data_IF_963834081968
#
_entry.id   IF_963834081968
#
_cell.length_a   1.000
_cell.length_b   1.000
_cell.length_c   1.000
_cell.angle_alpha   90.00
_cell.angle_beta   90.00
_cell.angle_gamma   90.00
#
_symmetry.space_group_name_H-M   'P 1'
#
loop_
_entity.id
_entity.type
_entity.pdbx_description
1 polymer ?
#
# COMPACT_ATOMS: atom_id res chain seq x y z
N UNK A 1 -21.72 -26.62 -20.20
CA UNK A 1 -20.49 -26.51 -20.78
C UNK A 1 -19.40 -27.59 -20.40
N UNK A 2 -18.88 -28.01 -21.37
CA UNK A 2 -17.93 -29.21 -21.39
C UNK A 2 -16.75 -29.04 -19.95
N UNK A 3 -16.49 -29.48 -18.49
CA UNK A 3 -15.95 -29.05 -17.87
C UNK A 3 -14.43 -28.53 -18.24
N UNK A 4 -13.79 -29.48 -19.42
CA UNK A 4 -12.44 -28.72 -20.01
C UNK A 4 -12.67 -27.34 -20.36
N UNK A 5 -13.37 -26.61 -20.89
CA UNK A 5 -14.00 -25.15 -21.33
C UNK A 5 -13.54 -24.68 -20.37
N UNK A 6 -14.15 -24.81 -18.95
CA UNK A 6 -14.21 -23.97 -17.99
C UNK A 6 -12.67 -24.12 -17.42
N UNK A 7 -12.00 -25.32 -16.92
CA UNK A 7 -10.57 -24.88 -16.24
C UNK A 7 -9.90 -23.93 -17.27
N UNK A 8 -10.11 -24.32 -18.58
CA UNK A 8 -8.96 -23.52 -19.56
C UNK A 8 -9.14 -21.98 -19.31
N UNK A 9 -10.60 -21.77 -19.14
CA UNK A 9 -11.31 -20.21 -18.54
C UNK A 9 -10.40 -19.86 -17.38
N UNK A 10 -10.89 -20.70 -16.56
CA UNK A 10 -10.10 -20.01 -14.92
C UNK A 10 -8.32 -20.15 -15.20
N UNK A 11 -7.73 -21.37 -16.05
CA UNK A 11 -6.35 -21.24 -16.20
C UNK A 11 -5.66 -20.01 -17.05
N UNK A 12 -7.04 -19.18 -17.87
CA UNK A 12 -6.50 -17.90 -18.62
C UNK A 12 -6.29 -16.72 -17.70
N UNK A 13 -7.13 -16.96 -16.67
CA UNK A 13 -7.36 -15.79 -15.67
C UNK A 13 -5.77 -15.36 -14.90
N UNK A 14 -4.95 -16.46 -15.36
CA UNK A 14 -3.79 -16.23 -13.84
C UNK A 14 -2.83 -15.41 -14.32
N UNK A 15 -1.74 -14.51 -13.35
CA UNK A 15 -1.24 -13.79 -13.32
C UNK A 15 -0.14 -14.53 -14.72
N UNK A 16 -0.08 -13.52 -15.19
CA UNK A 16 0.81 -13.39 -16.82
C UNK A 16 1.93 -11.95 -16.52
N UNK A 17 2.96 -12.42 -16.66
CA UNK A 17 4.30 -11.70 -16.84
C UNK A 17 4.07 -10.80 -17.99
N UNK A 18 3.81 -9.05 -18.01
CA UNK A 18 3.79 -7.92 -19.08
C UNK A 18 2.53 -8.12 -19.59
N UNK A 19 1.20 -8.91 -18.53
CA UNK A 19 0.26 -8.33 -18.75
C UNK A 19 -0.64 -7.87 -17.35
N UNK A 20 -1.99 -7.35 -17.84
CA UNK A 20 -2.49 -6.64 -16.30
C UNK A 20 -3.42 -7.65 -15.93
N UNK A 21 -3.37 -7.92 -14.77
CA UNK A 21 -3.77 -9.01 -13.72
C UNK A 21 -5.24 -8.47 -13.71
N UNK A 22 -5.98 -9.76 -14.34
CA UNK A 22 -7.43 -9.88 -14.19
C UNK A 22 -8.22 -9.52 -13.09
N UNK A 23 -9.07 -8.78 -12.99
CA UNK A 23 -9.60 -8.02 -11.77
C UNK A 23 -11.13 -9.13 -11.59
N UNK A 24 -10.95 -10.03 -10.72
CA UNK A 24 -12.03 -10.90 -10.22
C UNK A 24 -12.76 -10.25 -9.07
N UNK A 25 -13.77 -10.33 -9.01
CA UNK A 25 -14.93 -10.34 -7.61
C UNK A 25 -15.28 -11.82 -6.74
N UNK A 26 -15.48 -11.27 -5.61
CA UNK A 26 -15.80 -12.59 -4.22
C UNK A 26 -16.46 -13.47 -4.99
N UNK A 27 -17.89 -13.36 -5.74
CA UNK A 27 -18.51 -14.16 -6.04
C UNK A 27 -18.14 -15.24 -7.68
N UNK A 28 -17.05 -14.42 -8.04
CA UNK A 28 -16.54 -14.88 -9.29
C UNK A 28 -15.37 -16.45 -8.67
N UNK A 29 -14.49 -15.51 -8.14
CA UNK A 29 -13.27 -16.64 -7.52
C UNK A 29 -14.51 -17.56 -6.68
N UNK A 30 -15.27 -17.43 -6.01
CA UNK A 30 -15.88 -18.32 -5.44
C UNK A 30 -16.98 -19.65 -6.16
N UNK A 31 -17.35 -18.87 -7.36
CA UNK A 31 -17.71 -19.51 -8.53
C UNK A 31 -16.41 -20.88 -9.27
N UNK A 32 -15.31 -20.32 -9.28
CA UNK A 32 -13.88 -20.98 -10.62
C UNK A 32 -13.76 -21.86 -9.38
N UNK A 33 -13.49 -21.42 -7.94
CA UNK A 33 -13.39 -22.79 -6.92
C UNK A 33 -14.37 -23.98 -6.84
N UNK A 34 -15.11 -23.42 -6.60
CA UNK A 34 -16.75 -24.71 -6.72
C UNK A 34 -16.63 -25.33 -8.28
N UNK A 35 -15.95 -25.17 -9.23
CA UNK A 35 -15.97 -25.49 -10.53
C UNK A 35 -14.79 -26.38 -10.38
N UNK A 36 -14.03 -26.46 -9.57
CA UNK A 36 -12.44 -26.63 -9.77
C UNK A 36 -12.63 -28.53 -8.64
N UNK A 37 -13.40 -28.08 -7.45
CA UNK A 37 -13.97 -28.74 -6.72
C UNK A 37 -13.27 -30.57 -7.04
N UNK A 38 -12.66 -30.97 -5.94
CA UNK A 38 -12.46 -32.52 -6.59
C UNK A 38 -11.18 -32.92 -7.78
N UNK A 39 -10.71 -31.36 -8.94
CA UNK A 39 -9.78 -31.45 -10.02
C UNK A 39 -8.98 -30.57 -9.64
N UNK A 40 -8.48 -30.48 -8.21
CA UNK A 40 -7.19 -29.30 -8.45
C UNK A 40 -5.94 -30.07 -8.56
N UNK A 41 -5.29 -29.53 -10.00
CA UNK A 41 -3.92 -29.75 -9.74
C UNK A 41 -3.25 -28.91 -8.53
N UNK A 42 -2.00 -29.41 -7.97
CA UNK A 42 -1.17 -29.02 -7.01
C UNK A 42 -0.28 -28.12 -7.86
N UNK A 43 0.04 -27.36 -8.61
CA UNK A 43 0.66 -26.12 -9.71
C UNK A 43 -0.22 -25.40 -9.35
N UNK A 44 -0.36 -24.41 -8.31
CA UNK A 44 -1.19 -23.44 -7.68
C UNK A 44 -0.08 -22.21 -8.73
N UNK A 45 0.52 -22.10 -9.64
CA UNK A 45 0.60 -21.30 -10.39
C UNK A 45 -0.38 -20.99 -12.07
N UNK A 46 -0.94 -21.78 -12.10
CA UNK A 46 -1.79 -22.44 -13.08
C UNK A 46 -3.23 -21.19 -12.93
N UNK A 47 -3.38 -21.18 -11.57
CA UNK A 47 -4.80 -20.51 -11.16
C UNK A 47 -4.86 -18.93 -10.87
N UNK A 48 -5.70 -18.23 -10.76
CA UNK A 48 -5.69 -16.76 -10.60
C UNK A 48 -5.26 -16.52 -8.91
N UNK A 49 -3.84 -15.97 -8.75
CA UNK A 49 -3.73 -15.97 -7.45
C UNK A 49 -5.33 -15.36 -6.64
N UNK A 50 -5.66 -14.71 -6.83
CA UNK A 50 -7.15 -14.51 -5.94
C UNK A 50 -7.77 -15.60 -5.46
N UNK A 51 -8.17 -16.10 -6.43
CA UNK A 51 -8.93 -17.48 -6.09
C UNK A 51 -8.14 -18.53 -5.39
N UNK A 52 -6.74 -18.45 -5.00
CA UNK A 52 -6.37 -19.37 -4.04
C UNK A 52 -6.59 -19.25 -2.24
N UNK A 53 -7.29 -17.59 -2.62
CA UNK A 53 -7.64 -17.03 -0.97
C UNK A 53 -8.91 -18.29 -0.50
N UNK A 54 -9.92 -18.67 -1.47
CA UNK A 54 -11.30 -19.49 -1.33
C UNK A 54 -10.19 -21.13 -1.66
N UNK A 55 -9.33 -21.71 -1.39
CA UNK A 55 -8.94 -22.72 -1.33
C UNK A 55 -8.84 -23.13 0.31
N UNK A 56 -9.41 -24.27 0.32
CA UNK A 56 -9.27 -24.96 1.47
C UNK A 56 -8.15 -25.99 1.80
N UNK A 57 -7.36 -25.53 2.67
CA UNK A 57 -6.02 -26.04 3.11
C UNK A 57 -6.11 -27.73 2.80
N UNK A 58 -7.33 -28.43 3.53
CA UNK A 58 -7.00 -29.71 2.87
C UNK A 58 -6.94 -30.52 1.62
N UNK A 59 -7.29 -29.23 0.62
CA UNK A 59 -7.07 -29.62 -0.92
C UNK A 59 -5.57 -29.58 -1.25
N UNK A 60 -4.73 -29.17 -0.36
CA UNK A 60 -2.87 -28.65 -0.52
C UNK A 60 -2.35 -29.96 0.26
N UNK A 61 -1.65 -30.61 -1.08
CA UNK A 61 -0.77 -32.06 -0.49
C UNK A 61 0.18 -31.02 0.23
N UNK A 62 0.25 -31.70 1.75
CA UNK A 62 1.62 -31.29 2.52
C UNK A 62 2.93 -30.97 2.11
N UNK A 63 3.08 -31.65 1.09
CA UNK A 63 4.77 -30.96 0.37
C UNK A 63 4.53 -29.82 -0.62
N UNK A 64 3.27 -29.35 -0.75
CA UNK A 64 3.11 -28.31 -2.02
C UNK A 64 2.44 -27.32 -1.10
N UNK A 65 2.78 -27.19 0.25
CA UNK A 65 2.04 -26.02 1.36
C UNK A 65 2.97 -25.01 0.57
N UNK A 66 4.49 -25.22 0.45
CA UNK A 66 4.97 -23.87 0.67
C UNK A 66 4.71 -23.44 -1.13
N UNK A 67 4.87 -23.60 -2.11
CA UNK A 67 3.99 -23.38 -3.34
C UNK A 67 3.34 -23.44 -3.59
N UNK A 68 2.19 -23.29 -2.98
CA UNK A 68 0.17 -22.65 -2.36
C UNK A 68 0.60 -21.56 -1.46
N UNK A 69 1.10 -21.25 -0.71
CA UNK A 69 1.64 -20.02 0.02
C UNK A 69 2.08 -18.62 -1.27
N UNK A 70 3.41 -19.22 -1.71
CA UNK A 70 3.84 -18.69 -2.94
C UNK A 70 3.37 -17.90 -3.52
N UNK A 71 2.21 -18.69 -4.40
CA UNK A 71 1.47 -18.31 -5.37
C UNK A 71 -0.24 -17.74 -4.91
N UNK A 72 -0.17 -17.88 -3.93
CA UNK A 72 -0.78 -17.15 -2.43
C UNK A 72 -0.69 -15.70 -2.41
N UNK A 73 0.57 -15.60 -1.98
CA UNK A 73 1.45 -14.34 -2.15
C UNK A 73 1.13 -13.17 -2.84
N UNK A 74 0.56 -13.71 -3.67
CA UNK A 74 0.53 -12.69 -5.08
C UNK A 74 -1.24 -12.09 -5.31
N UNK A 75 -1.56 -12.74 -4.47
CA UNK A 75 -3.14 -12.11 -4.24
C UNK A 75 -3.83 -11.12 -3.65
N UNK A 76 -4.44 -10.17 -4.28
CA UNK A 76 -5.12 -8.91 -3.64
C UNK A 76 -5.79 -9.24 -2.41
N UNK A 77 -5.65 -9.17 -1.19
CA UNK A 77 -6.72 -9.54 -0.23
C UNK A 77 -7.90 -8.80 0.37
N UNK A 78 -7.52 -7.66 -0.46
CA UNK A 78 -8.89 -6.72 -0.60
C UNK A 78 -9.97 -7.49 -1.07
N UNK A 79 -9.85 -8.11 -1.63
CA UNK A 79 -11.05 -8.75 -2.75
C UNK A 79 -12.11 -9.72 -1.43
N UNK A 80 -11.34 -10.37 -0.73
CA UNK A 80 -12.25 -11.21 0.47
C UNK A 80 -13.17 -10.13 1.34
N UNK A 81 -13.56 -10.41 1.43
CA UNK A 81 -15.13 -9.76 2.40
C UNK A 81 -14.55 -10.52 3.90
N UNK A 82 -14.66 -8.93 4.71
CA UNK A 82 -14.41 -8.91 5.70
C UNK A 82 -15.24 -10.02 7.06
N UNK A 83 -16.43 -10.61 6.26
CA UNK A 83 -17.29 -11.37 7.01
C UNK A 83 -16.71 -12.80 6.78
N UNK A 84 -16.01 -13.00 5.85
CA UNK A 84 -15.87 -14.30 5.87
C UNK A 84 -14.16 -14.64 6.49
N UNK A 85 -13.33 -13.29 7.31
CA UNK A 85 -12.38 -13.12 8.00
C UNK A 85 -11.17 -14.62 7.51
N UNK A 86 -10.78 -14.15 6.06
CA UNK A 86 -9.72 -15.30 5.42
C UNK A 86 -8.88 -14.81 6.18
N UNK A 87 -8.05 -13.84 6.44
CA UNK A 87 -6.33 -13.57 6.48
C UNK A 87 -6.08 -14.11 7.60
N UNK A 88 -6.82 -14.05 8.61
CA UNK A 88 -6.52 -14.46 9.72
C UNK A 88 -6.28 -15.99 9.66
N UNK A 89 -7.01 -17.03 9.49
CA UNK A 89 -7.32 -18.34 8.82
C UNK A 89 -6.02 -18.68 8.33
N UNK A 90 -5.86 -17.76 6.83
CA UNK A 90 -4.41 -17.98 5.85
C UNK A 90 -3.28 -18.27 6.64
N UNK A 91 -3.06 -17.02 7.52
CA UNK A 91 -1.99 -16.92 7.87
C UNK A 91 -1.39 -17.64 9.10
N UNK A 92 -2.38 -18.08 9.62
CA UNK A 92 -2.42 -19.25 10.52
C UNK A 92 -2.20 -20.90 9.58
N UNK A 93 -2.90 -21.06 8.77
CA UNK A 93 -1.94 -22.09 7.99
C UNK A 93 -0.79 -21.77 7.20
N UNK A 94 -0.57 -20.25 6.74
CA UNK A 94 0.76 -20.39 6.58
C UNK A 94 1.80 -20.72 7.38
N UNK A 95 1.59 -19.86 8.79
CA UNK A 95 2.29 -20.55 10.05
C UNK A 95 2.96 -21.83 10.04
N UNK A 96 1.98 -22.63 10.04
CA UNK A 96 2.07 -24.16 10.37
C UNK A 96 2.88 -24.67 9.06
N UNK A 97 2.30 -24.51 7.40
CA UNK A 97 3.08 -24.51 6.35
C UNK A 97 4.36 -24.27 6.84
N UNK A 98 4.81 -23.42 7.50
CA UNK A 98 6.33 -22.51 7.20
C UNK A 98 7.29 -22.93 8.03
N UNK A 99 6.54 -23.25 9.52
CA UNK A 99 7.37 -23.72 10.75
C UNK A 99 7.04 -22.10 11.46
N UNK A 100 6.20 -21.12 11.08
CA UNK A 100 6.84 -20.00 11.98
C UNK A 100 6.19 -20.43 13.10
N UNK A 101 7.57 -19.69 14.53
CA UNK A 101 6.42 -20.07 15.70
C UNK A 101 7.45 -18.53 16.09
N UNK A 102 6.13 -17.73 17.07
CA UNK A 102 6.20 -16.78 17.74
C UNK A 102 5.81 -15.14 16.40
N UNK A 103 6.36 -14.34 16.60
CA UNK A 103 6.38 -13.07 15.78
C UNK A 103 7.57 -12.75 14.97
N UNK A 104 7.98 -13.57 14.76
CA UNK A 104 9.68 -13.35 13.97
C UNK A 104 9.25 -13.56 12.49
N UNK A 105 9.79 -13.14 11.47
CA UNK A 105 9.65 -13.44 10.04
C UNK A 105 11.05 -13.53 9.21
N UNK A 106 11.59 -14.33 8.60
CA UNK A 106 12.82 -14.22 7.88
C UNK A 106 12.21 -13.75 6.61
N UNK A 107 13.72 -13.60 6.14
CA UNK A 107 13.67 -13.22 4.55
C UNK A 107 12.24 -14.33 3.68
N UNK A 108 12.98 -15.76 3.92
CA UNK A 108 12.16 -16.22 3.00
C UNK A 108 10.62 -16.57 3.44
N UNK A 109 10.49 -16.31 4.87
CA UNK A 109 8.69 -16.40 5.12
C UNK A 109 8.09 -15.17 4.08
N UNK A 110 8.90 -13.73 4.48
CA UNK A 110 8.25 -12.74 3.77
C UNK A 110 8.26 -13.08 2.38
N UNK A 111 9.11 -13.85 1.51
CA UNK A 111 9.28 -14.03 0.04
C UNK A 111 7.49 -15.09 -0.05
N UNK A 112 7.79 -15.77 0.73
CA UNK A 112 6.43 -16.31 0.86
C UNK A 112 5.15 -16.39 0.78
N UNK A 113 4.64 -15.38 1.92
CA UNK A 113 3.82 -14.61 2.73
C UNK A 113 3.19 -13.49 1.49
N UNK A 114 4.37 -12.93 0.94
CA UNK A 114 4.19 -12.27 -0.19
C UNK A 114 3.14 -10.77 -0.20
N UNK A 115 2.21 -10.41 -0.68
CA UNK A 115 1.36 -9.68 -0.45
C UNK A 115 0.35 -9.68 0.68
N UNK A 116 0.12 -10.90 1.63
CA UNK A 116 -0.56 -11.28 3.00
C UNK A 116 0.08 -10.39 3.86
N UNK A 117 1.16 -9.86 4.07
CA UNK A 117 2.47 -8.95 4.96
C UNK A 117 0.92 -7.93 4.87
N UNK A 118 0.52 -7.28 4.07
CA UNK A 118 -0.78 -6.39 4.18
C UNK A 118 -1.68 -6.68 5.19
N UNK A 119 -1.90 -7.89 5.35
CA UNK A 119 -2.96 -8.52 6.66
C UNK A 119 -2.77 -8.10 8.08
N UNK A 120 -1.02 -8.51 8.17
CA UNK A 120 -0.45 -9.03 9.04
C UNK A 120 -0.22 -7.74 10.10
N UNK A 121 -0.47 -8.16 11.61
CA UNK A 121 -0.51 -7.43 12.66
C UNK A 121 0.45 -6.73 12.58
N UNK A 122 0.51 -5.51 13.38
CA UNK A 122 1.78 -4.39 13.40
C UNK A 122 2.93 -5.10 14.49
N UNK A 123 2.90 -6.41 14.95
CA UNK A 123 3.99 -6.88 15.56
C UNK A 123 4.87 -8.03 14.83
N UNK A 124 4.17 -8.33 14.40
CA UNK A 124 4.96 -8.97 12.94
C UNK A 124 5.52 -8.39 11.74
N UNK A 125 5.02 -7.11 11.44
CA UNK A 125 5.73 -6.46 10.87
C UNK A 125 6.92 -5.70 11.23
N UNK A 126 7.11 -5.31 12.49
CA UNK A 126 7.78 -4.92 13.70
C UNK A 126 9.22 -5.85 13.76
N UNK A 127 8.76 -6.83 13.80
CA UNK A 127 10.26 -8.40 14.21
C UNK A 127 10.28 -8.92 13.00
N UNK A 128 10.03 -8.41 11.64
CA UNK A 128 10.36 -8.91 10.22
C UNK A 128 11.47 -8.40 10.17
N UNK A 129 12.07 -9.72 8.59
CA UNK A 129 13.06 -9.01 8.43
C UNK A 129 12.86 -8.09 7.40
N UNK A 130 13.25 -7.17 6.88
CA UNK A 130 13.43 -5.66 6.44
C UNK A 130 12.96 -5.81 5.03
N UNK A 131 13.09 -6.97 4.34
CA UNK A 131 12.39 -7.35 3.13
C UNK A 131 10.99 -7.10 3.08
N UNK A 132 10.40 -6.83 4.39
CA UNK A 132 8.96 -6.84 4.46
C UNK A 132 8.44 -5.53 4.33
N UNK A 133 9.67 -4.42 3.93
CA UNK A 133 9.33 -3.22 3.39
C UNK A 133 8.91 -3.21 1.74
N UNK A 134 8.98 -3.94 0.85
CA UNK A 134 9.43 -4.15 -0.18
C UNK A 134 7.34 -4.75 -0.35
N UNK A 135 7.18 -5.72 -0.01
CA UNK A 135 6.20 -6.01 0.20
C UNK A 135 4.92 -5.19 0.40
N UNK A 136 5.69 -4.44 1.42
CA UNK A 136 4.19 -3.68 1.95
C UNK A 136 3.95 -2.42 1.18
N UNK A 137 5.10 -2.40 -0.07
CA UNK A 137 4.40 -0.94 -1.36
C UNK A 137 3.24 -1.17 -1.51
N UNK A 138 3.03 -2.83 -1.99
CA UNK A 138 1.49 -2.60 -3.04
C UNK A 138 0.65 -2.29 -1.92
N UNK A 139 0.48 -2.42 -0.54
CA UNK A 139 -0.79 -2.77 0.49
C UNK A 139 -1.62 -1.56 -0.08
N UNK A 140 -2.72 -1.81 -0.61
CA UNK A 140 -3.62 -0.78 -0.65
C UNK A 140 -4.23 0.16 0.55
N UNK A 141 -4.15 -0.38 1.80
CA UNK A 141 -4.45 0.45 2.70
C UNK A 141 -3.32 -0.23 4.08
N UNK A 142 -3.25 0.41 4.80
CA UNK A 142 -2.16 0.08 5.94
C UNK A 142 -3.16 0.75 7.68
N UNK A 143 -3.01 -0.22 8.32
CA UNK A 143 -3.35 0.49 9.93
C UNK A 143 -2.54 1.66 10.34
N UNK A 144 -2.52 2.58 11.53
CA UNK A 144 -1.82 3.24 12.27
C UNK A 144 -0.85 2.34 13.16
N UNK A 145 -1.17 1.44 13.51
CA UNK A 145 -0.24 0.02 14.11
C UNK A 145 0.93 -0.54 13.20
N UNK A 146 -0.04 -0.85 11.94
CA UNK A 146 1.41 -1.48 10.99
C UNK A 146 2.24 -0.59 10.12
N UNK A 147 1.38 0.95 10.45
CA UNK A 147 2.46 2.85 9.81
C UNK A 147 3.89 2.80 10.97
N UNK A 148 2.95 2.54 12.39
CA UNK A 148 4.00 2.79 13.62
C UNK A 148 5.28 1.92 13.27
N UNK A 149 4.68 0.35 13.18
CA UNK A 149 6.13 -1.06 13.08
C UNK A 149 6.68 -0.78 12.08
N UNK A 150 6.53 -0.12 10.42
CA UNK A 150 6.90 0.48 9.56
C UNK A 150 7.84 1.43 9.80
N UNK A 151 7.27 2.34 10.29
CA UNK A 151 8.41 3.31 10.62
C UNK A 151 9.60 2.87 11.41
N UNK A 152 9.12 2.46 12.57
CA UNK A 152 10.08 1.65 13.44
C UNK A 152 11.72 0.92 12.86
N UNK A 153 10.78 0.27 11.47
CA UNK A 153 11.85 -0.83 10.89
C UNK A 153 12.73 0.15 10.15
N UNK A 154 12.10 0.90 9.08
CA UNK A 154 12.46 2.05 9.12
C UNK A 154 13.96 3.01 9.49
N UNK A 155 13.40 3.43 10.36
CA UNK A 155 14.21 4.14 11.42
C UNK A 155 15.61 2.97 12.07
N UNK A 156 15.04 2.00 12.01
CA UNK A 156 16.16 1.28 12.34
C UNK A 156 17.90 1.26 12.24
N UNK A 157 17.89 1.98 11.06
CA UNK A 157 19.40 1.57 10.01
C UNK A 157 19.51 0.16 10.02
N UNK A 158 19.29 -0.77 9.88
CA UNK A 158 19.41 -2.06 9.54
C UNK A 158 18.35 -2.71 8.10
N UNK A 159 17.87 -1.35 7.57
CA UNK A 159 16.86 -1.59 6.34
C UNK A 159 18.15 -1.34 5.15
N UNK A 160 17.31 -1.84 3.96
CA UNK A 160 18.07 -1.34 2.65
C UNK A 160 18.43 0.13 2.74
N UNK A 161 17.44 1.10 3.46
CA UNK A 161 17.64 2.50 3.38
C UNK A 161 18.80 2.87 3.91
N UNK A 162 19.20 2.01 4.65
CA UNK A 162 20.33 2.96 5.29
C UNK A 162 19.88 3.70 6.68
N UNK A 163 21.07 3.90 7.32
CA UNK A 163 20.80 5.14 8.37
C UNK A 163 20.11 6.58 8.19
N UNK A 164 19.09 7.11 9.12
CA UNK A 164 18.25 8.01 8.92
C UNK A 164 19.50 8.96 8.66
N UNK A 165 20.40 9.49 9.07
CA UNK A 165 21.00 10.34 8.51
C UNK A 165 21.40 10.41 6.95
N UNK A 166 21.60 9.84 6.50
CA UNK A 166 21.80 9.43 5.12
C UNK A 166 20.62 9.92 3.90
N UNK A 167 19.48 9.35 4.72
CA UNK A 167 18.52 9.31 4.49
C UNK A 167 18.07 10.96 2.99
N UNK A 168 17.57 10.71 1.53
CA UNK A 168 17.52 12.27 0.86
C UNK A 168 16.92 11.90 0.05
N UNK A 169 16.18 12.16 -1.32
CA UNK A 169 15.34 12.43 -2.37
C UNK A 169 15.35 11.23 -2.73
N UNK A 170 16.39 10.21 -3.20
CA UNK A 170 16.35 8.96 -3.77
C UNK A 170 15.91 7.57 -2.42
N UNK A 171 15.83 8.32 -1.31
CA UNK A 171 15.11 7.33 -0.22
C UNK A 171 13.85 7.14 -0.78
N UNK A 172 13.11 8.35 -0.52
CA UNK A 172 12.11 8.58 -0.95
C UNK A 172 11.47 8.17 -2.17
N UNK A 173 12.02 8.50 -3.29
CA UNK A 173 11.23 7.80 -4.35
C UNK A 173 11.84 6.05 -4.45
N UNK A 174 12.81 5.39 -4.27
CA UNK A 174 12.95 3.94 -3.57
C UNK A 174 12.02 3.42 -2.68
N UNK A 175 11.50 3.86 -1.90
CA UNK A 175 10.04 3.69 -1.20
C UNK A 175 8.85 3.43 -1.48
N UNK A 176 8.57 4.17 -2.91
CA UNK A 176 7.84 3.71 -3.94
C UNK A 176 6.41 4.38 -3.25
N UNK A 177 5.34 3.84 -2.71
CA UNK A 177 3.98 4.41 -2.36
C UNK A 177 3.74 4.25 -1.22
N UNK A 178 5.00 3.87 0.02
CA UNK A 178 4.56 4.01 1.44
C UNK A 178 4.59 5.30 2.03
N UNK A 179 5.23 6.69 1.48
CA UNK A 179 5.26 8.12 1.75
C UNK A 179 3.72 8.36 2.00
N UNK A 180 2.89 7.58 1.28
CA UNK A 180 1.64 8.14 1.36
C UNK A 180 0.86 7.77 2.52
N UNK A 181 1.44 7.42 3.55
CA UNK A 181 0.99 6.76 5.12
C UNK A 181 1.92 7.35 6.10
N UNK A 182 2.76 7.55 5.87
CA UNK A 182 4.23 7.63 7.13
C UNK A 182 3.63 9.72 7.50
N UNK A 183 4.16 9.45 8.86
CA UNK A 183 3.56 10.07 9.77
C UNK A 183 4.50 11.24 10.04
N UNK A 184 4.68 12.39 10.80
CA UNK A 184 5.78 13.35 11.09
C UNK A 184 6.72 12.62 11.53
N UNK A 185 6.85 11.40 12.03
CA UNK A 185 8.03 10.64 13.07
C UNK A 185 8.97 10.32 12.07
N UNK A 186 8.61 10.16 10.93
CA UNK A 186 9.15 9.39 9.24
C UNK A 186 9.61 11.25 8.88
N UNK A 187 8.19 11.72 8.28
CA UNK A 187 8.36 13.01 7.61
C UNK A 187 9.66 14.12 8.46
N UNK A 188 9.90 14.15 9.93
CA UNK A 188 10.93 14.63 10.26
C UNK A 188 12.25 15.06 10.33
N UNK A 189 12.32 13.75 9.56
CA UNK A 189 13.80 12.94 9.08
C UNK A 189 14.40 13.89 8.04
N UNK A 190 13.17 14.55 6.88
CA UNK A 190 14.03 15.33 5.65
C UNK A 190 13.62 16.70 5.70
N UNK A 191 14.50 17.50 4.94
CA UNK A 191 14.38 19.25 4.86
C UNK A 191 13.89 19.12 4.04
N UNK A 192 13.24 20.83 4.38
CA UNK A 192 11.94 21.00 3.32
C UNK A 192 11.94 21.11 2.13
N UNK A 193 12.99 21.51 1.88
CA UNK A 193 13.50 21.53 0.25
C UNK A 193 13.32 20.15 -0.26
N UNK A 194 13.94 19.20 0.22
CA UNK A 194 13.74 17.52 0.03
C UNK A 194 12.16 16.97 -0.50
N UNK A 195 11.40 17.54 0.90
CA UNK A 195 10.06 17.00 0.46
C UNK A 195 9.68 17.65 -0.43
N UNK A 196 9.64 19.44 -0.83
CA UNK A 196 9.34 20.01 -1.86
C UNK A 196 9.55 19.19 -3.38
N UNK A 197 10.99 18.93 -3.12
CA UNK A 197 11.08 18.44 -4.50
C UNK A 197 10.36 16.78 -4.99
N UNK A 198 10.49 15.90 -3.98
CA UNK A 198 10.01 15.22 -3.80
C UNK A 198 8.74 15.14 -4.32
N UNK A 199 7.85 15.73 -3.88
CA UNK A 199 6.33 16.09 -3.97
C UNK A 199 6.08 16.39 -5.41
N UNK A 200 6.82 17.43 -5.74
CA UNK A 200 6.41 17.80 -7.24
C UNK A 200 6.84 16.28 -8.62
N UNK A 201 7.04 15.26 -8.20
CA UNK A 201 7.04 14.49 -9.23
C UNK A 201 6.23 13.12 -8.31
N UNK A 202 5.78 13.33 -6.92
CA UNK A 202 5.45 12.30 -6.41
C UNK A 202 3.73 12.36 -6.70
N UNK A 203 3.72 13.63 -6.28
CA UNK A 203 1.95 14.41 -6.57
C UNK A 203 1.48 13.59 -7.86
N UNK A 204 1.53 14.45 -8.94
CA UNK A 204 1.10 13.92 -10.29
C UNK A 204 0.93 11.75 -10.45
N UNK A 205 1.83 11.92 -10.09
CA UNK A 205 1.78 10.22 -10.01
C UNK A 205 0.60 9.67 -9.54
N UNK A 206 0.11 10.18 -8.02
CA UNK A 206 -0.77 10.08 -7.02
C UNK A 206 -2.14 10.56 -7.56
N UNK A 207 -2.05 11.79 -8.18
CA UNK A 207 -3.15 12.15 -8.86
C UNK A 207 -4.11 11.30 -10.13
N UNK A 208 -2.76 11.28 -11.42
CA UNK A 208 -3.46 9.79 -12.19
C UNK A 208 -3.92 8.79 -11.69
N UNK A 209 -3.32 8.01 -10.49
CA UNK A 209 -3.71 6.66 -10.00
C UNK A 209 -5.25 6.97 -9.27
N UNK A 210 -5.14 8.28 -9.21
CA UNK A 210 -6.73 8.57 -8.50
C UNK A 210 -6.68 8.42 -6.94
N UNK A 211 -5.76 8.40 -6.29
CA UNK A 211 -5.46 7.75 -5.21
C UNK A 211 -6.44 8.89 -3.87
N UNK A 212 -7.26 7.91 -3.12
CA UNK A 212 -9.00 8.92 -2.71
C UNK A 212 -8.02 10.48 -1.73
N UNK A 213 -8.69 11.72 -1.83
CA UNK A 213 -8.52 12.58 -1.62
C UNK A 213 -7.81 12.64 0.52
N UNK A 214 -8.39 11.92 0.96
CA UNK A 214 -8.60 11.70 2.48
C UNK A 214 -7.40 11.32 2.53
N UNK A 215 -6.52 10.38 1.57
CA UNK A 215 -5.32 9.82 2.06
C UNK A 215 -4.43 10.81 1.25
N UNK A 216 -4.66 11.55 0.15
CA UNK A 216 -3.33 13.18 0.12
C UNK A 216 -3.44 13.60 1.27
N UNK A 217 -5.41 14.31 2.06
CA UNK A 217 -5.32 14.71 2.86
C UNK A 217 -4.32 14.64 4.51
N UNK A 218 -3.96 13.49 4.60
CA UNK A 218 -3.38 12.80 5.97
C UNK A 218 -1.64 13.03 5.21
N UNK A 219 -1.03 12.43 4.23
CA UNK A 219 0.05 12.70 3.73
C UNK A 219 0.25 14.33 3.83
N UNK A 220 -0.81 15.54 3.54
CA UNK A 220 -0.32 16.97 4.05
C UNK A 220 -0.23 17.08 5.14
N UNK A 221 -1.24 16.68 6.23
CA UNK A 221 -1.45 16.90 7.56
C UNK A 221 0.21 16.53 8.09
N UNK A 222 0.48 15.28 7.83
CA UNK A 222 1.90 14.75 8.76
C UNK A 222 3.36 14.86 7.93
N UNK A 223 2.99 15.37 6.70
CA UNK A 223 4.40 15.85 5.74
C UNK A 223 4.80 17.54 6.49
N UNK A 224 3.27 18.75 6.88
CA UNK A 224 3.52 19.70 6.88
C UNK A 224 3.50 20.22 8.34
N UNK A 225 3.47 19.30 8.97
CA UNK A 225 3.61 19.64 10.40
C UNK A 225 4.43 20.14 11.06
N UNK A 226 4.36 21.57 10.96
CA UNK A 226 5.39 22.45 11.05
C UNK A 226 4.14 23.19 12.65
N UNK A 227 4.44 23.84 13.69
CA UNK A 227 4.18 24.34 14.81
C UNK A 227 3.75 25.77 14.09
N UNK A 228 2.79 25.76 13.63
CA UNK A 228 2.44 27.48 13.89
C UNK A 228 2.03 28.14 14.77
N UNK A 229 2.61 28.86 14.93
CA UNK A 229 1.81 29.78 16.56
C UNK A 229 0.76 30.04 16.24
N UNK A 230 -0.40 30.08 17.25
CA UNK A 230 -1.72 30.21 17.08
C UNK A 230 -1.62 31.86 16.94
N UNK A 231 -2.89 32.36 16.02
CA UNK A 231 -3.12 33.63 15.80
C UNK A 231 -1.81 33.99 14.82
N UNK A 232 -1.00 33.49 14.34
CA UNK A 232 -0.03 34.06 13.05
C UNK A 232 -0.95 34.12 11.78
N UNK A 233 -1.09 35.34 11.08
CA UNK A 233 -1.71 35.17 10.27
C UNK A 233 -0.76 34.67 9.05
N UNK A 234 -1.07 34.81 7.63
CA UNK A 234 -0.38 34.53 6.31
C UNK A 234 1.13 34.72 6.35
N UNK A 235 1.88 33.44 6.97
CA UNK A 235 2.98 33.72 7.27
C UNK A 235 3.93 32.28 6.04
N UNK A 236 3.72 31.85 5.25
CA UNK A 236 3.79 30.85 4.49
C UNK A 236 3.59 31.60 3.37
N UNK A 237 3.19 32.62 3.07
CA UNK A 237 3.15 33.86 1.60
C UNK A 237 2.16 33.53 0.50
N UNK A 238 1.27 34.31 0.23
CA UNK A 238 -0.04 34.43 -0.34
C UNK A 238 0.13 33.38 -1.40
N UNK A 239 -1.03 32.56 -1.52
CA UNK A 239 -1.37 31.70 -2.49
C UNK A 239 -1.77 32.34 -3.96
N UNK A 240 -0.95 32.29 -4.43
CA UNK A 240 -0.98 32.75 -5.94
C UNK A 240 -1.36 31.85 -7.16
N UNK A 241 -1.72 32.16 -8.53
CA UNK A 241 -1.81 31.55 -9.83
C UNK A 241 -0.66 30.51 -9.43
N UNK A 242 0.38 31.18 -9.73
CA UNK A 242 1.81 30.02 -9.36
C UNK A 242 2.13 29.32 -8.74
N UNK A 243 1.70 29.45 -7.34
CA UNK A 243 1.87 28.69 -6.56
C UNK A 243 0.79 27.25 -6.69
N UNK A 244 -0.26 27.51 -7.09
CA UNK A 244 -1.57 26.66 -7.32
C UNK A 244 -1.14 25.64 -8.31
N UNK A 245 -0.63 26.06 -9.80
CA UNK A 245 0.04 25.40 -10.49
C UNK A 245 1.26 24.56 -10.33
N UNK A 246 2.20 24.85 -9.44
CA UNK A 246 2.93 23.70 -8.86
C UNK A 246 2.89 22.70 -8.13
N UNK A 247 3.12 21.64 -8.94
CA UNK A 247 2.69 20.26 -8.73
C UNK A 247 2.89 19.71 -6.82
N UNK A 248 4.04 20.71 -6.21
CA UNK A 248 3.72 19.91 -5.20
C UNK A 248 3.07 20.89 -3.76
N UNK A 249 1.91 21.89 -4.35
CA UNK A 249 0.60 22.67 -3.60
C UNK A 249 -0.36 21.37 -3.57
N UNK A 250 -0.59 21.64 -1.97
CA UNK A 250 -0.69 22.50 -1.35
C UNK A 250 0.32 22.70 -0.12
N UNK A 251 1.69 21.64 -0.19
CA UNK A 251 2.95 21.40 0.75
C UNK A 251 2.96 22.96 0.98
N UNK A 252 2.93 22.94 2.40
CA UNK A 252 3.64 24.23 3.09
C UNK A 252 2.22 25.01 3.56
N UNK A 253 0.84 24.88 3.50
CA UNK A 253 -0.46 25.32 3.80
C UNK A 253 -0.89 23.95 4.63
N UNK A 254 -0.91 24.30 6.18
CA UNK A 254 -1.53 23.94 6.71
C UNK A 254 -3.05 24.49 6.57
N UNK A 255 -4.08 23.94 6.91
CA UNK A 255 -5.52 24.23 7.25
C UNK A 255 -5.71 25.65 7.49
N UNK A 256 -5.07 26.40 8.57
CA UNK A 256 -5.40 27.87 8.50
C UNK A 256 -4.22 28.71 7.79
N UNK A 257 -3.30 27.91 7.21
CA UNK A 257 -2.62 28.88 6.65
C UNK A 257 -2.72 29.04 4.94
N UNK A 258 -3.78 27.97 4.42
CA UNK A 258 -4.39 27.92 3.85
C UNK A 258 -5.60 29.03 3.91
N UNK A 259 -6.25 29.11 4.70
CA UNK A 259 -7.51 29.92 4.76
C UNK A 259 -6.76 31.27 4.71
N UNK A 260 -5.58 31.75 5.49
CA UNK A 260 -5.08 32.79 5.64
C UNK A 260 -4.78 33.67 4.65
N UNK A 261 -4.08 32.70 3.67
CA UNK A 261 -3.48 33.02 2.42
C UNK A 261 -3.99 32.94 1.28
N UNK A 262 -5.22 32.30 0.70
CA UNK A 262 -5.80 32.32 -0.02
C UNK A 262 -6.89 33.48 -0.56
N UNK A 263 -6.79 34.37 -1.01
CA UNK A 263 -7.40 35.50 -1.35
C UNK A 263 -8.71 35.22 -2.62
N UNK A 264 -9.90 35.61 -2.42
CA UNK A 264 -10.62 35.15 -2.93
C UNK A 264 -11.13 35.36 -4.71
N UNK A 265 -10.13 36.43 -4.87
CA UNK A 265 -9.44 36.71 -6.77
C UNK A 265 -9.37 35.06 -7.29
N UNK A 266 -8.12 34.86 -6.38
CA UNK A 266 -7.30 33.84 -6.88
C UNK A 266 -8.20 32.58 -6.55
N UNK A 267 -9.09 32.34 -5.68
CA UNK A 267 -9.68 31.39 -5.57
C UNK A 267 -10.87 30.89 -6.74
N UNK A 268 -10.97 32.00 -7.38
CA UNK A 268 -12.60 32.17 -8.36
C UNK A 268 -11.68 31.49 -9.75
N UNK A 269 -10.19 32.42 -9.61
CA UNK A 269 -9.63 32.25 -10.99
C UNK A 269 -9.22 30.81 -11.30
N UNK A 270 -8.63 30.05 -10.10
CA UNK A 270 -7.96 29.01 -10.22
C UNK A 270 -8.96 27.96 -9.18
N UNK A 271 -9.76 27.83 -9.59
CA UNK A 271 -10.68 26.99 -8.76
C UNK A 271 -10.76 25.32 -8.71
N UNK A 272 -10.92 25.02 -10.08
CA UNK A 272 -10.93 23.58 -10.58
C UNK A 272 -9.34 22.83 -10.20
N UNK A 273 -8.66 23.85 -10.20
CA UNK A 273 -7.10 23.43 -10.30
C UNK A 273 -6.84 23.28 -8.71
N UNK A 274 -7.05 24.11 -7.69
CA UNK A 274 -7.52 23.64 -6.35
C UNK A 274 -8.45 22.53 -5.99
N UNK A 275 -9.70 22.33 -6.67
CA UNK A 275 -10.24 21.16 -6.43
C UNK A 275 -10.00 19.85 -6.83
N UNK A 276 -8.85 20.07 -7.96
CA UNK A 276 -8.25 18.94 -8.23
C UNK A 276 -7.16 18.42 -6.98
N UNK A 277 -6.61 19.20 -6.35
CA UNK A 277 -5.32 19.27 -5.63
C UNK A 277 -5.63 19.03 -4.25
N UNK A 278 -6.55 19.30 -3.28
CA UNK A 278 -6.87 19.86 -1.90
C UNK A 278 -7.88 18.90 -1.90
N UNK A 279 -9.24 18.63 -2.82
CA UNK A 279 -10.33 17.96 -2.56
C UNK A 279 -11.42 19.06 -1.99
N UNK A 280 -12.99 18.40 -2.21
CA UNK A 280 -13.73 18.94 -1.83
C UNK A 280 -13.85 18.85 0.03
N UNK A 281 -13.79 19.98 0.47
CA UNK A 281 -14.47 20.22 2.38
C UNK A 281 -15.65 19.30 2.00
#
# INVERSE_FOLDING_TARGET
>A
MKKKRVRGLIRSCRPRKGRAKVKLEETQLTCMYNQLKGHLSQDFADYPSDMLIYLNIKDVQGANCRSYFTALGAADFTVASSVLNKDSRLFSEAQNCLGISGVKLNGGDVEVLGNMVCTLDSSYIENSDSLILEKLKVCKDLSASQVAAMEKLLQSGKTKYGDVTTWNAKTLVDLGELPLYLTGNFWGKFKSKTKKRFLKTFMPKQRKKKVRKSKLKKLFKHISARKTKRGAGCIVGNITQVTVSDNAFPYGYDLMQFNHCLDIPVLKDSLDSICQKVGRR
#
